data_IF_200408331730
#
_entry.id   IF_200408331730
#
_cell.length_a   1.000
_cell.length_b   1.000
_cell.length_c   1.000
_cell.angle_alpha   90.00
_cell.angle_beta   90.00
_cell.angle_gamma   90.00
#
_symmetry.space_group_name_H-M   'P 1'
#
loop_
_entity.id
_entity.type
_entity.pdbx_description
1 polymer ?
#
# COMPACT_ATOMS: atom_id res chain seq x y z
N UNK A 1 28.08 8.34 -13.13
CA UNK A 1 27.12 7.35 -13.07
C UNK A 1 26.78 7.63 -11.59
N UNK A 2 25.59 6.69 -11.38
CA UNK A 2 24.89 7.16 -9.97
C UNK A 2 26.02 5.88 -9.02
N UNK A 3 25.74 6.51 -7.71
CA UNK A 3 26.14 5.21 -6.60
C UNK A 3 26.05 4.44 -6.17
N UNK A 4 24.34 4.65 -6.33
CA UNK A 4 22.81 4.02 -5.71
C UNK A 4 21.68 3.98 -6.44
N UNK A 5 20.93 2.73 -6.43
CA UNK A 5 19.71 3.05 -6.66
C UNK A 5 18.88 2.90 -5.77
N UNK A 6 17.69 4.07 -5.27
CA UNK A 6 16.71 3.94 -3.98
C UNK A 6 15.43 4.21 -5.05
N UNK A 7 14.76 3.37 -4.23
CA UNK A 7 13.40 3.03 -5.03
C UNK A 7 12.10 3.10 -3.83
N UNK A 8 10.89 3.94 -4.18
CA UNK A 8 10.24 3.79 -3.31
C UNK A 8 9.15 2.21 -3.54
N UNK A 9 8.86 1.84 -2.36
CA UNK A 9 7.76 0.58 -2.65
C UNK A 9 7.01 0.44 -3.18
N UNK A 10 5.56 1.29 -2.24
CA UNK A 10 4.11 1.48 -2.58
C UNK A 10 3.89 2.17 -4.08
N UNK A 11 3.44 1.52 -4.92
CA UNK A 11 3.20 1.61 -6.40
C UNK A 11 4.54 2.24 -6.99
N UNK A 12 5.32 1.72 -6.71
CA UNK A 12 6.82 1.52 -7.67
C UNK A 12 7.39 -0.24 -7.81
N UNK A 13 7.57 -0.93 -6.90
CA UNK A 13 7.73 -2.36 -7.07
C UNK A 13 6.46 -2.99 -6.50
N UNK A 14 5.46 -2.48 -6.14
CA UNK A 14 4.76 -3.23 -5.46
C UNK A 14 2.81 -2.20 -5.78
N UNK A 15 1.91 -3.51 -6.81
CA UNK A 15 1.04 -2.90 -7.13
C UNK A 15 0.01 -2.87 -5.87
N UNK A 16 0.11 -1.59 -5.09
CA UNK A 16 -0.97 -1.62 -4.15
C UNK A 16 -2.39 -1.88 -5.01
N UNK A 17 -3.30 -1.25 -6.04
CA UNK A 17 -4.66 -1.92 -6.40
C UNK A 17 -4.93 -3.10 -6.59
N UNK A 18 -4.05 -3.81 -6.97
CA UNK A 18 -4.17 -5.36 -7.09
C UNK A 18 -4.30 -5.96 -5.64
N UNK A 19 -4.30 -5.86 -4.68
CA UNK A 19 -4.57 -5.95 -3.36
C UNK A 19 -6.12 -6.19 -3.18
N UNK A 20 -6.78 -4.72 -3.51
CA UNK A 20 -8.54 -4.72 -3.76
C UNK A 20 -8.89 -5.59 -4.82
N UNK A 21 -8.63 -5.77 -5.85
CA UNK A 21 -8.99 -6.41 -6.72
C UNK A 21 -8.75 -7.69 -6.69
N UNK A 22 -7.90 -8.31 -6.63
CA UNK A 22 -7.43 -9.65 -6.51
C UNK A 22 -8.77 -10.64 -5.36
N UNK A 23 -9.21 -9.74 -4.35
CA UNK A 23 -10.71 -10.07 -3.69
C UNK A 23 -11.09 -11.34 -3.13
N UNK A 24 -9.94 -11.20 -1.96
CA UNK A 24 -9.77 -12.49 -0.76
C UNK A 24 -11.23 -12.40 -0.57
N UNK A 25 -12.23 -11.69 -0.37
CA UNK A 25 -13.55 -11.85 0.18
C UNK A 25 -14.43 -11.38 -1.13
N UNK A 26 -16.08 -11.53 -1.15
CA UNK A 26 -17.02 -10.95 -1.78
C UNK A 26 -17.47 -9.90 -1.51
N UNK A 27 -17.23 -8.54 -1.73
CA UNK A 27 -17.41 -7.30 -1.23
C UNK A 27 -18.63 -6.85 -2.89
N UNK A 28 -19.50 -6.48 -2.10
CA UNK A 28 -20.89 -6.17 -2.32
C UNK A 28 -21.09 -4.57 -2.85
N UNK A 29 -19.62 -4.38 -3.79
CA UNK A 29 -19.33 -3.02 -3.93
C UNK A 29 -18.30 -2.46 -5.45
N UNK A 30 -18.12 -1.08 -5.43
CA UNK A 30 -17.14 -1.06 -6.99
C UNK A 30 -16.06 -0.78 -5.92
N UNK A 31 -15.21 -1.95 -6.15
CA UNK A 31 -13.65 -2.17 -5.22
C UNK A 31 -12.66 -1.80 -6.15
N UNK A 32 -12.71 -1.30 -7.52
CA UNK A 32 -12.24 -0.58 -8.61
C UNK A 32 -12.07 1.29 -7.39
N UNK A 33 -13.14 1.91 -7.24
CA UNK A 33 -13.59 3.14 -6.78
C UNK A 33 -12.72 2.72 -5.03
N UNK A 34 -13.32 1.72 -4.38
CA UNK A 34 -12.54 1.36 -3.10
C UNK A 34 -10.99 1.87 -3.31
N UNK A 35 -10.38 1.31 -4.49
CA UNK A 35 -9.00 0.74 -4.10
C UNK A 35 -8.21 2.19 -4.58
N UNK A 36 -8.97 3.24 -5.85
CA UNK A 36 -8.47 4.29 -5.79
C UNK A 36 -9.19 5.39 -4.69
N UNK A 37 -9.91 5.30 -4.20
CA UNK A 37 -9.84 6.19 -2.84
C UNK A 37 -9.52 6.05 -1.75
N UNK A 38 -9.44 4.75 -1.40
CA UNK A 38 -8.22 3.76 -0.16
C UNK A 38 -7.03 4.53 -0.25
N UNK A 39 -5.58 3.75 -1.62
CA UNK A 39 -4.93 4.52 -1.73
C UNK A 39 -4.99 6.13 -1.88
N UNK A 40 -5.85 7.07 -2.37
CA UNK A 40 -5.94 8.10 -2.28
C UNK A 40 -5.66 9.47 -0.95
N UNK A 41 -6.67 8.43 0.21
CA UNK A 41 -6.58 8.67 1.60
C UNK A 41 -5.57 8.52 2.40
N UNK A 42 -4.71 7.09 2.22
CA UNK A 42 -3.90 7.06 2.73
C UNK A 42 -2.76 7.85 2.42
N UNK A 43 -2.02 8.41 1.50
CA UNK A 43 -1.39 9.17 0.87
C UNK A 43 -2.40 10.71 1.28
N UNK A 44 -3.09 11.05 1.53
CA UNK A 44 -3.58 12.37 2.13
C UNK A 44 -2.99 12.49 4.05
N UNK A 45 -3.28 11.08 4.58
CA UNK A 45 -3.27 11.20 5.77
C UNK A 45 -1.51 11.45 6.29
N UNK A 46 -0.88 10.40 5.22
CA UNK A 46 0.54 11.00 5.70
C UNK A 46 0.90 12.42 5.57
N UNK A 47 0.37 13.14 4.45
CA UNK A 47 1.02 14.55 4.26
C UNK A 47 0.14 15.33 5.47
N UNK A 48 -1.09 15.02 5.65
CA UNK A 48 -1.45 16.05 6.62
C UNK A 48 -1.12 15.61 8.03
N UNK A 49 -0.73 14.14 8.50
CA UNK A 49 -0.29 13.77 9.94
C UNK A 49 1.15 14.19 10.00
N UNK A 50 2.14 14.33 9.20
CA UNK A 50 3.12 15.38 8.77
C UNK A 50 3.26 16.69 8.76
N UNK A 51 2.54 17.17 8.46
CA UNK A 51 1.70 19.14 8.33
C UNK A 51 1.96 19.10 9.79
N UNK A 52 0.77 18.29 10.17
CA UNK A 52 0.41 19.03 11.75
C UNK A 52 1.35 18.09 12.87
N UNK A 53 2.98 17.70 12.58
CA UNK A 53 3.71 17.08 13.23
C UNK A 53 3.07 16.06 14.31
N UNK A 54 2.15 15.64 13.99
CA UNK A 54 1.42 14.26 14.46
C UNK A 54 1.86 12.74 13.63
N UNK A 55 2.89 12.37 14.12
CA UNK A 55 3.27 11.23 13.43
C UNK A 55 2.52 9.84 14.19
N UNK A 56 1.75 8.84 12.82
CA UNK A 56 1.08 7.77 12.88
C UNK A 56 1.96 6.89 11.62
N UNK A 57 2.35 5.47 12.28
CA UNK A 57 2.96 4.47 10.99
C UNK A 57 1.56 4.47 10.00
N UNK A 58 2.38 3.52 9.17
CA UNK A 58 1.74 3.34 8.08
C UNK A 58 0.82 2.36 7.67
N UNK A 59 1.17 1.47 9.07
CA UNK A 59 -0.12 0.60 9.13
C UNK A 59 -1.33 1.59 9.88
N UNK A 60 -1.30 1.93 11.13
CA UNK A 60 -2.42 2.97 11.29
C UNK A 60 -2.85 3.86 10.68
N UNK A 61 -2.17 4.61 9.68
CA UNK A 61 -2.63 5.25 8.70
C UNK A 61 -3.42 4.59 7.66
N UNK A 62 -2.95 3.39 6.96
CA UNK A 62 -3.93 2.07 6.44
C UNK A 62 -5.32 1.75 6.80
N UNK A 63 -5.03 1.51 8.04
CA UNK A 63 -6.34 1.31 8.43
C UNK A 63 -7.15 2.26 8.60
N UNK A 64 -6.79 3.35 9.25
CA UNK A 64 -7.67 4.87 9.04
C UNK A 64 -8.51 5.34 7.70
N UNK A 65 -7.34 4.93 6.75
CA UNK A 65 -7.71 5.41 5.09
C UNK A 65 -8.80 4.60 4.74
N UNK A 66 -8.87 3.14 5.21
CA UNK A 66 -9.53 1.93 4.80
C UNK A 66 -11.27 2.25 5.17
N UNK A 67 -11.25 2.70 6.72
CA UNK A 67 -12.60 3.06 7.31
C UNK A 67 -12.90 4.60 6.56
N UNK A 68 -12.19 5.45 6.37
CA UNK A 68 -12.41 6.78 5.72
C UNK A 68 -12.98 6.29 4.07
N UNK A 69 -12.75 5.37 3.54
CA UNK A 69 -13.07 5.28 2.38
C UNK A 69 -14.32 4.72 2.24
N UNK A 70 -14.41 3.54 3.12
CA UNK A 70 -15.43 2.74 2.84
C UNK A 70 -16.73 3.09 3.54
N UNK A 71 -16.38 4.70 4.63
CA UNK A 71 -17.06 5.70 5.35
C UNK A 71 -18.20 6.69 4.33
N UNK A 72 -17.10 7.14 3.08
CA UNK A 72 -17.60 7.96 2.05
C UNK A 72 -18.37 7.14 1.23
N UNK A 73 -17.62 6.01 0.74
CA UNK A 73 -18.22 5.21 -0.57
C UNK A 73 -20.14 4.64 -0.06
N UNK A 74 -20.11 4.81 1.09
CA UNK A 74 -21.04 4.04 2.08
C UNK A 74 -21.21 2.47 1.91
N UNK A 75 -19.97 1.86 1.94
CA UNK A 75 -19.92 0.25 2.05
C UNK A 75 -19.41 -0.30 3.22
N UNK A 76 -20.47 -1.25 3.81
CA UNK A 76 -20.34 -1.71 5.33
C UNK A 76 -19.50 -3.29 5.19
N UNK A 77 -18.51 -3.18 5.41
CA UNK A 77 -17.59 -4.24 5.43
C UNK A 77 -17.91 -5.03 6.68
N UNK A 78 -18.19 -6.32 6.74
CA UNK A 78 -17.64 -7.44 8.20
C UNK A 78 -16.03 -7.55 8.64
N UNK A 79 -16.52 -7.70 9.57
CA UNK A 79 -14.94 -7.94 10.24
C UNK A 79 -13.71 -8.86 9.57
N UNK A 80 -14.58 -10.03 8.92
CA UNK A 80 -14.26 -10.88 8.19
C UNK A 80 -13.43 -9.86 6.95
N UNK A 81 -14.24 -9.18 6.19
CA UNK A 81 -13.72 -8.31 4.88
C UNK A 81 -12.88 -7.31 5.24
N UNK A 82 -12.88 -6.34 6.28
CA UNK A 82 -12.07 -5.41 6.88
C UNK A 82 -10.86 -6.51 6.62
N UNK A 83 -10.66 -7.41 7.82
CA UNK A 83 -9.40 -7.81 7.93
C UNK A 83 -9.13 -8.72 7.08
N UNK A 84 -9.37 -8.86 5.44
CA UNK A 84 -9.25 -9.42 4.68
C UNK A 84 -8.72 -8.66 3.61
N UNK A 85 -8.97 -7.60 3.42
CA UNK A 85 -8.62 -5.99 3.03
C UNK A 85 -7.22 -6.25 3.81
N UNK A 86 -7.34 -5.68 4.80
CA UNK A 86 -5.72 -5.57 5.53
C UNK A 86 -4.78 -6.32 5.46
N UNK A 87 -4.94 -7.65 5.22
CA UNK A 87 -4.34 -8.59 5.33
C UNK A 87 -3.42 -8.58 4.01
N UNK A 88 -4.53 -8.73 3.21
CA UNK A 88 -4.01 -8.52 1.93
C UNK A 88 -3.02 -7.16 1.64
N UNK A 89 -2.90 -5.83 2.60
CA UNK A 89 -2.14 -5.22 2.01
C UNK A 89 -0.95 -5.34 3.15
N UNK A 90 -0.54 -6.23 3.61
CA UNK A 90 1.03 -7.13 4.31
C UNK A 90 1.30 -7.61 3.11
N UNK A 91 0.86 -8.12 2.08
CA UNK A 91 1.20 -9.13 0.83
C UNK A 91 0.74 -8.64 -0.45
N UNK A 92 1.09 -7.45 -0.61
CA UNK A 92 1.22 -6.81 -2.10
C UNK A 92 2.26 -7.84 -2.90
N UNK A 93 1.44 -7.94 -4.06
CA UNK A 93 1.87 -8.37 -5.32
C UNK A 93 2.93 -7.60 -5.74
N UNK A 94 4.34 -7.42 -6.19
CA UNK A 94 5.00 -6.72 -7.17
C UNK A 94 4.78 -6.76 -8.47
N UNK A 95 5.32 -5.56 -8.96
CA UNK A 95 4.70 -5.66 -10.18
C UNK A 95 5.66 -6.59 -11.40
N UNK A 96 5.27 -7.66 -12.55
CA UNK A 96 5.40 -8.34 -13.30
C UNK A 96 7.15 -7.61 -13.73
N UNK A 97 7.48 -7.01 -14.31
CA UNK A 97 8.91 -6.31 -14.19
C UNK A 97 9.65 -6.06 -13.87
N UNK A 98 9.40 -5.98 -12.29
CA UNK A 98 10.35 -5.89 -11.22
C UNK A 98 11.75 -6.83 -11.00
N UNK A 99 11.21 -8.31 -10.86
CA UNK A 99 12.35 -8.94 -11.02
C UNK A 99 13.33 -8.78 -12.12
N UNK A 100 13.09 -8.68 -13.19
CA UNK A 100 13.86 -8.63 -14.44
C UNK A 100 14.59 -7.17 -14.17
N UNK A 101 13.67 -6.02 -13.64
CA UNK A 101 14.96 -4.89 -13.57
C UNK A 101 15.73 -4.47 -12.81
N UNK A 102 15.28 -5.24 -11.43
CA UNK A 102 16.35 -5.51 -10.27
C UNK A 102 17.40 -6.34 -10.75
N UNK A 103 17.45 -6.98 -11.64
CA UNK A 103 18.47 -8.28 -12.37
C UNK A 103 19.53 -7.06 -13.39
N UNK A 104 18.71 -6.41 -13.80
CA UNK A 104 19.91 -5.90 -14.54
C UNK A 104 20.18 -4.42 -13.95
N UNK A 105 19.84 -3.97 -12.77
CA UNK A 105 20.68 -2.76 -11.87
C UNK A 105 21.65 -3.71 -10.66
N UNK A 106 21.54 -4.61 -10.79
CA UNK A 106 22.18 -5.34 -9.41
C UNK A 106 24.09 -5.02 -9.52
N UNK A 107 24.62 -4.45 -10.50
CA UNK A 107 25.34 -3.68 -10.47
C UNK A 107 25.71 -2.44 -9.67
N UNK A 108 24.83 -2.07 -9.17
CA UNK A 108 24.73 -1.10 -8.11
C UNK A 108 23.90 -1.37 -6.99
N UNK A 109 24.04 -0.38 -5.76
CA UNK A 109 23.71 -0.98 -4.47
C UNK A 109 22.21 -0.34 -4.57
N UNK A 110 21.34 -1.61 -4.62
CA UNK A 110 19.77 -1.53 -4.37
C UNK A 110 19.17 -1.32 -2.83
N UNK A 111 18.57 -0.08 -2.98
CA UNK A 111 17.80 -0.09 -2.04
C UNK A 111 16.29 0.41 -1.79
N UNK A 112 15.34 0.27 -0.91
CA UNK A 112 14.43 1.00 -0.62
C UNK A 112 14.22 2.04 0.57
N UNK A 113 13.73 3.07 0.12
CA UNK A 113 13.26 4.00 0.81
C UNK A 113 11.32 4.54 0.92
N UNK A 114 11.22 3.81 1.62
CA UNK A 114 9.00 4.24 1.50
C UNK A 114 8.88 4.49 3.09
N UNK A 115 7.46 5.18 3.00
CA UNK A 115 6.37 5.35 4.01
C UNK A 115 6.15 3.96 4.68
N UNK A 116 6.18 2.49 4.31
CA UNK A 116 5.61 1.88 5.11
C UNK A 116 6.87 1.31 6.27
N UNK A 117 5.85 0.88 7.21
CA UNK A 117 6.58 0.86 8.65
C UNK A 117 6.97 -0.57 8.57
N UNK A 118 8.07 -0.72 9.41
CA UNK A 118 9.31 -1.66 9.23
C UNK A 118 8.70 -3.35 9.61
N UNK A 119 7.53 -3.45 9.62
CA UNK A 119 7.02 -4.92 9.82
C UNK A 119 6.39 -4.83 8.40
N UNK A 120 5.81 -3.80 7.95
CA UNK A 120 5.07 -3.83 6.52
C UNK A 120 6.18 -4.30 5.66
N UNK A 121 7.08 -3.63 5.19
CA UNK A 121 7.94 -3.83 4.40
C UNK A 121 9.09 -5.13 4.97
N UNK A 122 9.11 -5.51 6.32
CA UNK A 122 9.89 -7.27 6.58
C UNK A 122 8.68 -8.28 6.44
N UNK A 123 7.74 -8.15 5.87
CA UNK A 123 6.71 -8.96 5.37
C UNK A 123 6.37 -8.98 3.89
N UNK A 124 7.29 -7.84 2.97
CA UNK A 124 6.81 -7.76 1.57
C UNK A 124 8.41 -8.16 1.00
N UNK A 125 9.16 -8.09 1.42
CA UNK A 125 10.83 -7.73 1.41
C UNK A 125 11.52 -8.97 1.39
#
# INVERSE_FOLDING_TARGET
MPRAIIFDAYGTLFDVRAVVLEGICRIDADLDTLARLWRQRQLEYTWLLSLMGRYEDFWSVTQSALQSSCRQLHIELSANQCNALLTAYLSVPIFPEVASALESLKRYPLAILSNGSPDMLGAAV
#
